data_IF_078743258819
#
_entry.id   IF_078743258819
#
_cell.length_a   1.000
_cell.length_b   1.000
_cell.length_c   1.000
_cell.angle_alpha   90.00
_cell.angle_beta   90.00
_cell.angle_gamma   90.00
#
_symmetry.space_group_name_H-M   'P 1'
#
loop_
_entity.id
_entity.type
_entity.pdbx_description
1 polymer ?
#
# COMPACT_ATOMS: atom_id res chain seq x y z
N UNK A 1 44.63 19.70 7.61
CA UNK A 1 44.28 21.56 7.41
C UNK A 1 42.90 21.41 7.03
N UNK A 2 41.57 21.58 7.30
CA UNK A 2 40.69 21.91 7.08
C UNK A 2 40.23 23.28 8.15
N UNK A 3 41.17 23.86 8.42
CA UNK A 3 40.73 25.21 9.23
C UNK A 3 39.98 26.65 8.81
N UNK A 4 40.56 26.77 7.60
CA UNK A 4 39.63 28.00 6.98
C UNK A 4 38.96 27.81 5.55
N UNK A 5 38.19 27.33 5.42
CA UNK A 5 36.64 27.39 4.92
C UNK A 5 35.49 28.26 4.54
N UNK A 6 35.40 29.00 4.08
CA UNK A 6 34.92 29.86 3.71
C UNK A 6 33.42 29.52 3.98
N UNK A 7 32.32 30.31 4.40
CA UNK A 7 30.80 29.64 4.32
C UNK A 7 30.10 29.37 2.80
N UNK A 8 30.53 29.88 2.07
CA UNK A 8 30.69 29.59 0.65
C UNK A 8 30.93 28.43 0.01
N UNK A 9 32.20 28.40 0.37
CA UNK A 9 32.91 26.65 0.03
C UNK A 9 32.03 25.50 0.38
N UNK A 10 32.20 26.19 2.08
CA UNK A 10 31.28 25.00 2.76
C UNK A 10 29.79 24.79 2.14
N UNK A 11 29.08 25.76 1.49
CA UNK A 11 28.09 25.57 1.30
C UNK A 11 27.89 25.06 -0.27
N UNK A 12 28.82 25.27 -1.29
CA UNK A 12 29.34 24.13 -2.51
C UNK A 12 29.43 22.93 -2.25
N UNK A 13 30.42 22.57 -1.21
CA UNK A 13 30.49 21.08 -0.95
C UNK A 13 29.38 20.48 -0.39
N UNK A 14 28.33 21.12 0.10
CA UNK A 14 27.26 20.43 0.48
C UNK A 14 26.37 20.62 -0.31
N UNK A 15 26.05 21.04 -1.09
CA UNK A 15 25.54 20.81 -2.42
C UNK A 15 26.05 20.22 -3.02
N UNK A 16 27.35 19.60 -3.72
CA UNK A 16 27.93 18.82 -4.22
C UNK A 16 28.51 17.10 -3.77
N UNK A 17 28.13 17.26 -2.54
CA UNK A 17 27.61 16.06 -1.80
C UNK A 17 26.38 15.82 -1.76
N UNK A 18 25.16 16.71 -1.64
CA UNK A 18 23.63 16.51 -2.15
C UNK A 18 23.67 15.92 -3.26
N UNK A 19 24.24 16.41 -4.59
CA UNK A 19 24.19 16.19 -5.85
C UNK A 19 25.11 14.93 -5.69
N UNK A 20 26.02 14.58 -5.07
CA UNK A 20 26.61 12.95 -5.41
C UNK A 20 25.37 12.15 -4.62
N UNK A 21 25.02 12.54 -3.51
CA UNK A 21 24.34 11.29 -2.74
C UNK A 21 22.81 10.64 -4.19
N UNK A 22 22.35 12.01 -4.89
CA UNK A 22 20.92 12.19 -5.57
C UNK A 22 21.43 11.02 -6.49
N UNK A 23 22.68 11.24 -7.17
CA UNK A 23 23.23 10.74 -8.18
C UNK A 23 23.68 8.73 -7.72
N UNK A 24 24.01 8.82 -6.55
CA UNK A 24 24.02 7.48 -5.85
C UNK A 24 23.35 6.72 -5.91
N UNK A 25 21.86 7.61 -5.47
CA UNK A 25 20.61 7.25 -5.19
C UNK A 25 20.14 6.59 -6.47
N UNK A 26 20.60 7.23 -7.86
CA UNK A 26 19.88 6.95 -8.98
C UNK A 26 20.69 6.46 -10.21
N UNK A 27 21.77 5.66 -9.38
CA UNK A 27 22.77 4.72 -10.18
C UNK A 27 22.57 3.72 -10.11
N UNK A 28 22.44 2.51 -10.27
CA UNK A 28 22.47 1.53 -10.72
C UNK A 28 23.37 0.75 -10.63
N UNK A 29 24.33 0.61 -9.47
CA UNK A 29 25.73 -0.22 -9.32
C UNK A 29 26.07 -0.94 -10.62
N UNK A 30 27.24 -0.52 -11.53
CA UNK A 30 27.20 -1.18 -12.30
C UNK A 30 27.96 -2.68 -12.56
N UNK A 31 28.36 -3.23 -11.39
CA UNK A 31 28.81 -4.39 -10.97
C UNK A 31 28.46 -5.09 -9.73
N UNK A 32 28.01 -6.59 -10.29
CA UNK A 32 27.00 -6.90 -8.96
C UNK A 32 27.95 -7.49 -7.80
N UNK A 33 28.82 -7.45 -7.75
CA UNK A 33 29.68 -7.20 -6.50
C UNK A 33 29.58 -5.92 -5.71
N UNK A 34 29.50 -4.42 -5.99
CA UNK A 34 29.44 -3.64 -5.09
C UNK A 34 27.98 -3.54 -5.13
N UNK A 35 26.96 -3.77 -5.98
CA UNK A 35 25.64 -3.84 -5.20
C UNK A 35 25.46 -4.56 -4.54
N UNK A 36 25.62 -5.89 -4.09
CA UNK A 36 25.52 -6.54 -2.98
C UNK A 36 26.28 -6.30 -1.44
N UNK A 37 28.09 -5.66 -1.55
CA UNK A 37 28.56 -5.10 -0.57
C UNK A 37 27.48 -3.50 0.09
N UNK A 38 27.14 -2.83 -1.38
CA UNK A 38 26.12 -1.51 -0.87
C UNK A 38 24.81 -2.37 -0.05
N UNK A 39 23.65 -3.22 -0.60
CA UNK A 39 22.72 -3.90 0.19
C UNK A 39 23.56 -3.92 1.11
N UNK A 40 24.24 -4.99 1.81
CA UNK A 40 24.67 -5.86 2.98
C UNK A 40 25.34 -4.45 4.18
N UNK A 41 26.09 -3.62 3.82
CA UNK A 41 26.24 -2.51 4.39
C UNK A 41 25.43 -1.68 4.69
N UNK A 42 24.39 -1.40 4.12
CA UNK A 42 23.10 -0.66 4.49
C UNK A 42 21.93 -1.78 5.03
N UNK A 43 21.93 -2.71 4.93
CA UNK A 43 20.99 -3.86 5.95
C UNK A 43 21.42 -3.60 7.37
N UNK A 44 22.48 -3.71 7.21
CA UNK A 44 24.00 -4.08 8.52
C UNK A 44 23.31 -2.58 9.84
N UNK A 45 23.06 -1.58 8.86
CA UNK A 45 22.57 -0.15 9.33
C UNK A 45 21.36 -0.02 9.56
N UNK A 46 20.41 -0.46 9.05
CA UNK A 46 19.26 -0.83 9.31
C UNK A 46 18.72 -1.91 10.40
N UNK A 47 19.58 -3.21 10.85
CA UNK A 47 19.21 -3.72 11.96
C UNK A 47 20.17 -3.49 12.90
N UNK A 48 20.86 -2.48 13.13
CA UNK A 48 21.87 -1.83 14.07
C UNK A 48 20.39 -0.74 14.68
N UNK A 49 19.92 -0.06 14.27
CA UNK A 49 18.71 0.82 13.94
C UNK A 49 17.35 0.08 14.72
N UNK A 50 16.77 -1.20 14.54
CA UNK A 50 15.94 -2.38 14.73
C UNK A 50 16.16 -1.99 15.94
N UNK A 51 17.12 -2.92 16.20
CA UNK A 51 17.60 -3.66 17.63
C UNK A 51 18.14 -2.06 18.49
N UNK A 52 18.42 -0.89 18.31
CA UNK A 52 18.75 0.10 19.18
C UNK A 52 17.31 0.42 19.33
N UNK A 53 15.88 0.65 18.46
CA UNK A 53 14.99 0.90 18.74
C UNK A 53 13.93 -0.26 19.50
N UNK A 54 14.20 -1.66 19.57
CA UNK A 54 13.77 -2.59 20.34
C UNK A 54 14.17 -2.06 21.95
N UNK A 55 15.20 -2.00 22.18
CA UNK A 55 15.96 -1.92 23.65
C UNK A 55 15.53 -0.76 23.87
N UNK A 56 15.38 0.46 23.24
CA UNK A 56 14.98 1.53 24.09
C UNK A 56 13.23 1.82 23.95
N UNK A 57 12.18 0.59 23.70
CA UNK A 57 11.42 0.87 23.77
C UNK A 57 10.12 -0.40 23.82
N UNK A 58 10.59 -1.39 23.84
CA UNK A 58 10.46 -2.58 23.63
C UNK A 58 9.13 -2.83 22.60
N UNK A 59 9.52 -2.42 21.45
CA UNK A 59 9.02 -2.73 20.47
C UNK A 59 9.62 -3.89 19.49
N UNK A 60 8.58 -4.80 19.07
CA UNK A 60 9.22 -6.16 18.07
C UNK A 60 8.78 -5.44 16.96
N UNK A 61 10.32 -5.92 15.97
CA UNK A 61 10.02 -5.87 14.87
C UNK A 61 11.16 -6.88 13.63
N UNK A 62 10.45 -6.88 12.84
CA UNK A 62 11.43 -7.90 11.73
C UNK A 62 11.47 -6.91 10.26
N UNK A 63 12.61 -7.75 9.59
CA UNK A 63 12.89 -7.34 8.55
C UNK A 63 13.05 -8.33 7.43
N UNK A 64 12.58 -8.61 6.59
CA UNK A 64 13.11 -9.59 5.05
C UNK A 64 13.76 -8.48 4.13
N UNK A 65 14.57 -9.52 3.63
CA UNK A 65 15.74 -8.67 2.27
C UNK A 65 15.99 -10.11 1.52
N UNK A 66 15.27 -9.32 0.20
CA UNK A 66 15.82 -10.65 -1.09
C UNK A 66 16.29 -9.79 -2.19
N UNK A 67 17.17 -10.36 -2.99
CA UNK A 67 17.16 -9.86 -4.42
C UNK A 67 15.71 -10.09 -5.13
N UNK A 68 15.63 -8.75 -6.29
CA UNK A 68 14.39 -9.12 -7.10
C UNK A 68 14.79 -9.70 -8.64
N UNK A 69 16.23 -9.94 -8.65
CA UNK A 69 16.54 -10.55 -9.75
C UNK A 69 17.40 -11.40 -9.94
N UNK A 70 17.55 -12.95 -10.80
CA UNK A 70 18.31 -13.74 -10.54
C UNK A 70 19.39 -13.71 -10.66
N UNK A 71 19.96 -12.68 -11.24
CA UNK A 71 21.46 -12.40 -11.65
C UNK A 71 22.43 -11.75 -10.56
N UNK A 72 20.83 -10.98 -9.90
CA UNK A 72 21.71 -10.63 -8.44
C UNK A 72 21.79 -11.43 -7.56
N UNK A 73 23.23 -11.37 -6.68
CA UNK A 73 24.19 -12.24 -6.17
C UNK A 73 24.37 -12.47 -4.88
N UNK A 74 23.34 -10.82 -4.37
CA UNK A 74 22.86 -10.89 -3.02
C UNK A 74 22.36 -11.69 -2.32
N UNK A 75 22.55 -12.81 -1.04
CA UNK A 75 21.45 -14.01 -0.45
C UNK A 75 20.47 -13.12 0.20
N UNK A 76 19.14 -13.64 0.10
CA UNK A 76 18.24 -13.39 0.97
C UNK A 76 18.62 -13.66 2.45
N UNK A 77 17.79 -12.98 3.08
CA UNK A 77 18.04 -12.38 4.65
C UNK A 77 17.25 -12.38 5.49
N UNK A 78 17.05 -12.54 6.78
CA UNK A 78 15.82 -11.82 7.55
C UNK A 78 16.77 -11.16 8.92
N UNK A 79 16.48 -10.42 9.70
CA UNK A 79 16.52 -9.73 10.93
C UNK A 79 15.24 -9.57 11.85
N UNK A 80 15.32 -10.30 12.93
CA UNK A 80 14.30 -10.17 14.42
C UNK A 80 14.85 -9.68 15.33
N UNK A 81 14.30 -8.86 15.99
CA UNK A 81 14.63 -7.99 17.20
C UNK A 81 14.11 -9.34 18.33
N UNK A 82 14.40 -9.12 19.71
CA UNK A 82 14.64 -9.80 20.50
C UNK A 82 13.79 -11.82 20.05
N UNK A 83 12.89 -12.14 20.71
CA UNK A 83 12.46 -13.47 20.62
C UNK A 83 10.94 -13.51 19.61
N UNK A 84 11.24 -12.67 18.71
CA UNK A 84 10.79 -12.46 17.68
C UNK A 84 10.16 -14.24 16.41
N UNK A 85 11.45 -14.69 16.82
CA UNK A 85 11.25 -15.97 15.84
C UNK A 85 10.29 -16.77 16.87
N UNK A 86 10.05 -16.67 18.13
CA UNK A 86 8.71 -17.63 18.43
C UNK A 86 7.69 -16.92 18.13
N UNK A 87 7.36 -15.98 17.79
CA UNK A 87 6.14 -15.25 17.08
C UNK A 87 5.82 -16.16 15.57
N UNK A 88 6.80 -16.45 14.75
CA UNK A 88 6.79 -17.21 13.72
C UNK A 88 6.48 -18.81 13.88
N UNK A 89 7.84 -19.19 14.71
CA UNK A 89 6.95 -21.00 14.79
C UNK A 89 5.75 -21.38 15.63
N UNK A 90 5.79 -20.23 16.93
CA UNK A 90 4.27 -21.12 17.65
C UNK A 90 3.07 -20.42 17.04
N UNK A 91 3.05 -19.05 16.75
CA UNK A 91 1.80 -18.63 15.78
C UNK A 91 1.49 -18.59 14.36
N UNK A 92 2.36 -18.94 13.61
CA UNK A 92 2.45 -19.10 12.08
C UNK A 92 3.17 -20.05 11.73
N UNK A 93 3.57 -21.03 12.16
CA UNK A 93 3.66 -22.60 12.26
C UNK A 93 5.31 -22.85 11.02
N UNK A 94 5.31 -21.63 10.93
CA UNK A 94 6.72 -21.28 10.03
C UNK A 94 8.19 -21.16 10.50
N UNK A 95 9.51 -21.64 9.94
CA UNK A 95 10.47 -20.85 9.80
C UNK A 95 10.39 -19.50 9.27
N UNK A 96 11.66 -18.59 9.96
CA UNK A 96 12.28 -17.19 9.47
C UNK A 96 12.68 -17.39 8.01
N UNK A 97 13.49 -18.32 7.59
CA UNK A 97 13.85 -18.96 6.37
C UNK A 97 13.10 -19.11 5.34
N UNK A 98 11.96 -19.78 6.13
CA UNK A 98 10.93 -20.30 4.96
C UNK A 98 10.34 -19.22 4.24
N UNK A 99 9.82 -18.34 5.03
CA UNK A 99 9.01 -17.16 4.96
C UNK A 99 10.35 -16.17 3.65
N UNK A 100 11.57 -16.23 4.20
CA UNK A 100 12.45 -15.62 3.55
C UNK A 100 12.83 -16.26 1.78
N UNK A 101 12.99 -17.12 2.15
CA UNK A 101 12.79 -17.81 0.61
C UNK A 101 11.48 -17.99 -0.24
N UNK A 102 10.54 -17.77 0.47
CA UNK A 102 9.30 -17.57 -0.32
C UNK A 102 9.58 -15.80 -0.90
N UNK A 103 10.10 -15.27 0.09
CA UNK A 103 9.84 -13.68 -0.54
C UNK A 103 10.86 -13.79 -1.63
N UNK A 104 11.92 -14.61 -1.97
CA UNK A 104 13.08 -14.63 -2.80
C UNK A 104 12.10 -15.27 -3.83
N UNK A 105 11.70 -16.42 -3.95
CA UNK A 105 11.46 -17.09 -5.37
C UNK A 105 10.27 -16.52 -5.79
N UNK A 106 9.40 -15.07 -4.79
CA UNK A 106 8.39 -14.43 -5.39
C UNK A 106 9.11 -13.36 -5.96
N UNK A 107 9.85 -13.09 -5.41
CA UNK A 107 10.86 -12.07 -6.01
C UNK A 107 11.29 -12.13 -7.27
N UNK A 108 12.22 -13.59 -7.73
CA UNK A 108 12.85 -13.69 -8.96
C UNK A 108 11.61 -13.74 -9.57
N UNK A 109 10.71 -14.91 -9.58
CA UNK A 109 9.73 -15.33 -10.67
C UNK A 109 8.66 -14.44 -10.90
N UNK A 110 7.79 -13.33 -9.79
CA UNK A 110 7.01 -12.54 -10.16
C UNK A 110 7.09 -11.00 -9.87
N UNK A 111 9.18 -10.70 -9.78
CA UNK A 111 9.69 -9.62 -9.90
C UNK A 111 9.81 -9.01 -10.75
N UNK A 112 8.73 -8.98 -11.60
CA UNK A 112 8.76 -7.60 -12.73
C UNK A 112 9.59 -6.86 -12.34
N UNK A 113 11.11 -5.97 -13.13
CA UNK A 113 11.55 -5.15 -13.70
C UNK A 113 10.08 -3.63 -12.96
N UNK A 114 10.88 -2.90 -12.96
CA UNK A 114 9.95 -1.46 -12.24
C UNK A 114 9.12 -0.91 -13.48
N UNK A 115 9.33 -0.82 -14.74
CA UNK A 115 8.80 -0.58 -15.84
C UNK A 115 8.00 -1.91 -15.79
N UNK A 116 8.33 -3.05 -15.61
CA UNK A 116 7.46 -4.03 -16.20
C UNK A 116 5.73 -3.98 -14.63
N UNK A 117 6.47 -3.45 -13.56
CA UNK A 117 5.27 -3.51 -12.53
C UNK A 117 3.95 -1.89 -13.16
N UNK A 118 4.48 -1.53 -14.00
CA UNK A 118 3.21 -0.21 -14.57
C UNK A 118 2.27 -0.50 -15.19
N UNK A 119 1.83 -2.66 -15.65
CA UNK A 119 1.05 -2.70 -16.60
C UNK A 119 -0.34 -2.23 -15.83
N UNK A 120 -1.06 -1.49 -17.02
CA UNK A 120 -2.72 -1.08 -16.77
C UNK A 120 -3.14 -2.47 -15.51
N UNK A 121 -3.23 -3.80 -15.74
CA UNK A 121 -3.46 -4.58 -15.32
C UNK A 121 -3.13 -4.52 -13.65
N UNK A 122 -1.89 -4.69 -13.20
CA UNK A 122 -0.98 -4.49 -11.99
C UNK A 122 -1.74 -3.28 -11.46
N UNK A 123 -1.78 -1.98 -11.66
CA UNK A 123 -2.02 -1.35 -11.08
C UNK A 123 -3.35 -1.18 -10.93
N UNK A 124 -3.96 -1.28 -12.17
CA UNK A 124 -5.74 -1.68 -11.33
C UNK A 124 -5.58 -2.80 -10.41
N UNK A 125 -4.96 -3.77 -10.09
CA UNK A 125 -4.89 -4.59 -8.99
C UNK A 125 -4.08 -4.18 -7.61
N UNK A 126 -3.07 -3.12 -7.53
CA UNK A 126 -2.85 -2.28 -6.79
C UNK A 126 -3.58 -1.24 -6.09
N UNK A 127 -4.43 -0.44 -6.77
CA UNK A 127 -5.33 0.52 -6.72
C UNK A 127 -6.52 -0.31 -5.56
N UNK A 128 -7.33 -1.42 -6.13
CA UNK A 128 -8.41 -1.89 -5.95
C UNK A 128 -7.40 -2.71 -4.27
N UNK A 129 -6.92 -3.44 -4.23
CA UNK A 129 -6.10 -4.05 -3.18
C UNK A 129 -5.96 -2.70 -2.08
N UNK A 130 -5.53 -1.77 -2.28
CA UNK A 130 -5.20 -0.29 -1.29
C UNK A 130 -6.42 -0.06 -1.11
N UNK A 131 -7.52 0.42 -2.07
CA UNK A 131 -8.79 1.02 -1.29
C UNK A 131 -9.69 -0.05 -0.74
N UNK A 132 -9.78 -1.29 -1.04
CA UNK A 132 -10.36 -2.67 -0.10
C UNK A 132 -9.75 -2.84 1.14
N UNK A 133 -8.24 -2.50 1.36
CA UNK A 133 -7.73 -2.92 2.61
C UNK A 133 -8.13 -1.73 3.26
N UNK A 134 -7.98 -0.61 2.66
CA UNK A 134 -8.27 0.89 3.54
C UNK A 134 -9.57 0.48 4.23
N UNK A 135 -10.86 0.02 3.40
CA UNK A 135 -12.32 0.32 3.93
C UNK A 135 -12.31 -0.96 5.02
N UNK A 136 -11.86 -2.55 4.85
CA UNK A 136 -11.69 -2.92 5.61
C UNK A 136 -11.16 -2.75 7.25
N UNK A 137 -9.65 -2.14 6.97
CA UNK A 137 -9.44 -1.37 8.63
C UNK A 137 -10.28 -0.45 8.79
N UNK A 138 -11.06 0.58 8.44
CA UNK A 138 -11.92 1.70 9.10
C UNK A 138 -12.54 0.94 9.18
N UNK A 139 -13.68 0.10 8.84
CA UNK A 139 -15.11 -0.68 9.17
C UNK A 139 -14.82 -2.27 10.07
N UNK A 140 -13.47 -2.24 10.43
CA UNK A 140 -13.09 -3.24 11.54
C UNK A 140 -13.81 -4.50 10.92
N UNK A 141 -13.41 -4.67 9.67
CA UNK A 141 -14.45 -5.67 9.08
C UNK A 141 -13.73 -6.50 7.93
N UNK A 142 -13.34 -7.73 8.01
CA UNK A 142 -12.69 -8.43 6.55
C UNK A 142 -13.15 -8.79 5.54
N UNK A 143 -14.85 -9.34 5.35
CA UNK A 143 -15.79 -9.55 4.50
C UNK A 143 -16.18 -8.47 3.43
N UNK A 144 -16.13 -7.18 4.05
CA UNK A 144 -16.41 -6.26 3.19
C UNK A 144 -15.57 -5.87 1.82
N UNK A 145 -16.31 -5.55 0.67
CA UNK A 145 -15.53 -5.11 -0.13
C UNK A 145 -16.62 -3.88 -0.77
N UNK A 146 -15.84 -3.47 -1.80
CA UNK A 146 -16.73 -1.54 -2.22
C UNK A 146 -17.31 -2.43 -3.02
N UNK A 147 -19.39 -1.29 -2.72
CA UNK A 147 -20.11 -1.90 -4.33
C UNK A 147 -19.82 -0.33 -4.80
N UNK A 148 -18.89 -0.38 -5.46
CA UNK A 148 -19.00 1.12 -6.14
C UNK A 148 -20.51 1.20 -6.74
N UNK A 149 -21.21 0.83 -7.31
CA UNK A 149 -22.46 0.96 -8.11
C UNK A 149 -23.40 1.24 -6.82
N UNK A 150 -23.71 1.05 -5.69
CA UNK A 150 -24.11 1.34 -4.63
C UNK A 150 -23.53 1.92 -3.30
N UNK A 151 -22.75 2.80 -4.22
CA UNK A 151 -21.61 3.24 -2.99
C UNK A 151 -22.05 3.71 -1.81
N UNK A 152 -23.11 4.81 -1.85
CA UNK A 152 -23.90 5.97 -1.66
C UNK A 152 -25.00 4.73 -0.35
N UNK A 153 -25.76 4.17 -0.75
CA UNK A 153 -26.32 3.34 0.07
C UNK A 153 -26.03 1.93 1.06
N UNK A 154 -25.17 1.88 0.30
CA UNK A 154 -24.35 0.39 1.12
C UNK A 154 -22.82 0.79 2.01
N UNK A 155 -22.20 1.49 1.57
CA UNK A 155 -20.99 2.14 2.50
C UNK A 155 -21.08 3.49 3.35
N UNK A 156 -21.70 4.86 2.21
CA UNK A 156 -22.22 5.90 3.19
C UNK A 156 -23.36 6.04 4.06
N UNK A 157 -24.57 5.34 3.42
CA UNK A 157 -25.79 5.16 4.54
C UNK A 157 -25.58 4.06 5.62
N UNK A 158 -25.35 3.15 5.27
CA UNK A 158 -25.25 1.80 6.16
C UNK A 158 -23.89 1.93 6.98
N UNK A 159 -22.83 2.71 6.73
CA UNK A 159 -21.45 2.27 7.48
C UNK A 159 -21.07 3.82 7.97
N UNK A 160 -21.65 4.73 7.89
CA UNK A 160 -21.29 6.08 7.72
C UNK A 160 -19.68 6.54 7.56
N UNK A 161 -19.43 5.98 6.28
CA UNK A 161 -17.84 5.82 6.00
C UNK A 161 -17.74 6.36 4.24
N UNK A 162 -16.63 7.19 4.26
CA UNK A 162 -17.00 7.77 2.68
C UNK A 162 -14.95 7.95 2.26
N UNK A 163 -15.05 8.57 1.46
CA UNK A 163 -13.85 8.58 1.41
C UNK A 163 -12.69 10.02 0.93
N UNK A 164 -12.04 10.63 1.11
CA UNK A 164 -11.57 12.15 1.13
C UNK A 164 -10.24 11.93 0.09
N UNK A 165 -10.44 13.59 -0.68
CA UNK A 165 -9.33 13.56 -1.29
C UNK A 165 -9.43 12.50 -2.45
N UNK A 166 -10.18 11.99 -3.05
CA UNK A 166 -10.38 11.40 -4.47
C UNK A 166 -9.92 12.57 -5.58
N UNK A 167 -8.92 11.79 -6.61
CA UNK A 167 -8.36 12.65 -7.33
C UNK A 167 -9.55 13.35 -8.45
N UNK A 168 -8.97 14.43 -8.59
CA UNK A 168 -9.81 15.51 -9.77
C UNK A 168 -9.27 14.57 -11.17
N UNK A 169 -10.23 14.99 -11.62
CA UNK A 169 -10.21 13.83 -13.45
C UNK A 169 -10.59 12.38 -13.46
N UNK A 170 -10.87 11.78 -12.15
CA UNK A 170 -10.93 10.40 -12.55
C UNK A 170 -11.99 10.04 -11.76
N UNK A 171 -13.10 9.41 -12.14
CA UNK A 171 -14.48 8.62 -12.38
C UNK A 171 -14.85 8.37 -11.15
N UNK A 172 -14.94 8.30 -9.84
CA UNK A 172 -14.90 7.23 -9.00
C UNK A 172 -15.55 6.06 -9.34
N UNK A 173 -15.41 4.94 -9.52
CA UNK A 173 -15.06 3.62 -10.15
C UNK A 173 -14.31 2.71 -9.49
N UNK A 174 -14.69 1.09 -10.43
CA UNK A 174 -13.79 0.02 -10.11
C UNK A 174 -12.42 0.40 -10.79
N UNK A 175 -11.51 0.20 -10.16
CA UNK A 175 -9.96 0.36 -10.77
C UNK A 175 -9.95 -0.73 -12.03
N UNK A 176 -10.94 -1.74 -11.50
CA UNK A 176 -10.54 -2.90 -12.90
C UNK A 176 -11.14 -2.09 -14.34
N UNK A 177 -12.09 -0.84 -13.87
CA UNK A 177 -12.80 -0.43 -14.96
C UNK A 177 -11.81 0.89 -15.80
N UNK A 178 -11.10 1.20 -15.30
CA UNK A 178 -9.93 2.21 -15.69
C UNK A 178 -8.96 1.52 -16.12
N UNK A 179 -8.33 2.10 -17.59
CA UNK A 179 -7.57 1.26 -18.86
C UNK A 179 -6.62 2.38 -18.92
N UNK A 180 -6.67 3.78 -18.73
CA UNK A 180 -5.87 4.96 -18.72
C UNK A 180 -4.61 4.37 -17.38
N UNK A 181 -3.23 4.18 -17.99
CA UNK A 181 -2.23 4.17 -16.84
C UNK A 181 -2.37 5.04 -16.19
N UNK A 182 -2.04 6.49 -16.90
CA UNK A 182 -1.66 7.83 -15.97
C UNK A 182 -2.49 8.10 -15.00
N UNK A 183 -4.15 7.59 -15.35
CA UNK A 183 -5.35 7.80 -13.94
C UNK A 183 -4.86 7.02 -13.01
N UNK A 184 -4.61 5.58 -13.27
CA UNK A 184 -3.74 4.82 -12.24
C UNK A 184 -2.84 4.84 -11.34
N UNK A 185 -1.73 5.31 -11.95
CA UNK A 185 -0.88 5.92 -11.44
C UNK A 185 -1.01 6.97 -10.42
N UNK A 186 -1.67 8.03 -10.97
CA UNK A 186 -2.27 9.05 -10.15
C UNK A 186 -2.91 8.54 -8.98
N UNK A 187 -3.84 7.67 -9.27
CA UNK A 187 -4.64 6.97 -8.04
C UNK A 187 -4.09 6.52 -7.09
N UNK A 188 -3.00 5.35 -7.43
CA UNK A 188 -1.94 4.97 -6.77
C UNK A 188 -1.42 5.79 -5.87
N UNK A 189 -0.66 6.70 -6.40
CA UNK A 189 -0.25 7.58 -5.48
C UNK A 189 -0.77 8.01 -4.35
N UNK A 190 -1.47 8.89 -4.68
CA UNK A 190 -2.50 9.35 -3.78
C UNK A 190 -3.50 8.66 -2.29
N UNK A 191 -3.47 7.26 -3.26
CA UNK A 191 -3.64 6.67 -2.15
C UNK A 191 -2.31 6.23 -0.98
N UNK A 192 -1.15 5.25 -1.49
CA UNK A 192 -0.12 5.17 -0.96
C UNK A 192 0.45 6.68 0.28
N UNK A 193 -0.09 8.12 -0.58
CA UNK A 193 0.52 9.19 0.43
C UNK A 193 -0.38 9.62 1.51
N UNK A 194 -1.54 9.06 1.29
CA UNK A 194 -2.63 9.23 2.42
C UNK A 194 -3.78 10.09 1.94
N UNK A 195 -3.23 11.07 1.31
CA UNK A 195 -3.86 12.09 0.70
C UNK A 195 -5.65 11.32 0.18
N UNK A 196 -5.55 10.48 -0.35
CA UNK A 196 -7.07 9.54 -0.58
C UNK A 196 -7.18 8.64 0.52
N UNK A 197 -8.09 8.89 1.33
CA UNK A 197 -8.40 8.13 2.25
C UNK A 197 -9.65 7.92 3.00
N UNK A 198 -10.07 6.60 3.66
CA UNK A 198 -11.40 6.54 4.28
C UNK A 198 -11.49 7.17 5.29
N UNK A 199 -12.70 7.97 5.59
CA UNK A 199 -13.04 8.05 7.13
C UNK A 199 -14.16 8.08 7.62
N UNK A 200 -14.67 7.79 8.73
CA UNK A 200 -15.90 7.91 9.41
C UNK A 200 -16.38 9.51 9.19
N UNK A 201 -17.91 9.15 8.66
CA UNK A 201 -18.52 10.67 8.25
C UNK A 201 -18.96 10.58 10.04
N UNK A 202 -18.92 12.61 10.32
CA UNK A 202 -19.72 13.04 11.56
C UNK A 202 -21.13 12.67 11.52
N UNK A 203 -21.80 12.64 12.59
CA UNK A 203 -23.27 12.29 12.95
C UNK A 203 -24.08 13.46 12.24
N UNK A 204 -23.78 14.72 12.18
CA UNK A 204 -23.84 15.48 11.24
C UNK A 204 -23.67 15.57 9.39
N UNK A 205 -22.52 15.18 9.72
CA UNK A 205 -22.36 14.86 7.99
C UNK A 205 -23.21 13.39 7.55
N UNK A 206 -23.44 12.35 8.34
CA UNK A 206 -24.35 11.27 8.15
C UNK A 206 -26.13 12.11 8.00
N UNK A 207 -26.53 12.85 8.92
CA UNK A 207 -27.85 12.89 8.41
C UNK A 207 -28.03 13.96 7.36
N UNK A 208 -27.23 14.97 7.74
CA UNK A 208 -26.81 15.55 6.10
C UNK A 208 -27.48 14.88 4.49
N UNK A 209 -26.24 14.26 4.71
CA UNK A 209 -26.50 12.79 3.57
C UNK A 209 -27.65 11.80 3.58
N UNK A 210 -28.08 11.60 4.64
CA UNK A 210 -29.58 11.05 4.43
C UNK A 210 -30.81 11.87 4.10
N UNK A 211 -30.86 13.20 4.78
CA UNK A 211 -31.54 14.02 4.25
C UNK A 211 -31.88 13.95 3.12
N UNK A 212 -30.74 14.53 2.59
CA UNK A 212 -30.57 14.22 0.90
C UNK A 212 -30.58 12.99 0.07
N UNK A 213 -30.41 12.19 0.37
CA UNK A 213 -30.72 11.05 -0.05
C UNK A 213 -32.06 10.87 -0.37
N UNK A 214 -32.89 11.03 1.10
CA UNK A 214 -34.64 11.77 0.91
C UNK A 214 -35.18 12.06 0.49
N UNK A 215 -34.61 13.68 -0.26
CA UNK A 215 -35.20 14.43 -0.99
C UNK A 215 -34.66 13.85 -2.33
N UNK A 216 -34.05 13.31 -3.02
CA UNK A 216 -33.78 12.47 -4.53
C UNK A 216 -34.53 11.42 -4.52
N UNK A 217 -35.08 10.68 -3.46
CA UNK A 217 -36.32 9.50 -3.63
C UNK A 217 -37.49 10.19 -3.73
N UNK A 218 -37.76 11.06 -2.90
CA UNK A 218 -38.83 11.99 -3.10
C UNK A 218 -39.34 12.51 -4.66
N UNK A 219 -37.96 12.89 -5.35
CA UNK A 219 -38.04 13.51 -6.56
C UNK A 219 -38.12 12.60 -7.58
N UNK A 220 -38.26 10.97 -7.28
CA UNK A 220 -38.57 10.04 -8.15
C UNK A 220 -36.79 9.27 -8.62
N UNK A 221 -36.12 10.22 -8.08
CA UNK A 221 -34.29 9.71 -8.74
C UNK A 221 -33.82 8.46 -7.89
N UNK A 222 -33.96 7.25 -8.99
CA UNK A 222 -33.24 6.46 -8.20
C UNK A 222 -31.47 6.78 -7.76
N UNK A 223 -31.86 6.42 -6.48
CA UNK A 223 -30.67 5.93 -5.65
C UNK A 223 -29.63 4.61 -5.50
N UNK A 224 -28.98 4.18 -6.78
CA UNK A 224 -28.38 2.78 -6.95
C UNK A 224 -29.42 2.50 -7.72
N UNK A 225 -28.57 1.17 -8.05
CA UNK A 225 -28.86 -0.11 -8.99
C UNK A 225 -30.01 -1.08 -8.30
N UNK A 226 -30.85 -0.91 -8.80
CA UNK A 226 -31.99 -2.02 -8.03
C UNK A 226 -31.39 -3.23 -7.87
N UNK A 227 -31.40 -4.22 -6.91
CA UNK A 227 -31.30 -5.21 -6.78
C UNK A 227 -32.14 -6.16 -7.77
N UNK A 228 -31.34 -6.89 -8.68
CA UNK A 228 -32.40 -8.16 -9.22
C UNK A 228 -33.02 -9.09 -8.39
N UNK A 229 -34.34 -8.85 -8.99
CA UNK A 229 -35.54 -10.19 -8.12
C UNK A 229 -35.12 -11.53 -8.64
N UNK A 230 -34.42 -11.50 -6.89
CA UNK A 230 -34.02 -13.41 -7.48
C UNK A 230 -35.00 -14.12 -8.06
N UNK A 231 -35.03 -15.38 -8.69
CA UNK A 231 -35.77 -15.91 -9.63
C UNK A 231 -37.08 -16.55 -8.67
N UNK A 232 -36.58 -16.53 -7.31
CA UNK A 232 -37.06 -17.29 -5.86
C UNK A 232 -38.02 -16.45 -5.33
N UNK A 233 -37.97 -15.40 -5.38
CA UNK A 233 -39.42 -14.54 -4.99
C UNK A 233 -40.81 -14.82 -5.10
N UNK A 234 -40.96 -15.85 -4.53
CA UNK A 234 -42.86 -16.44 -4.58
C UNK A 234 -42.87 -17.78 -5.33
N UNK A 235 -41.66 -18.73 -4.54
CA UNK A 235 -41.84 -19.92 -4.82
C UNK A 235 -42.32 -20.40 -3.43
N UNK A 236 -43.95 -21.25 -3.00
CA UNK A 236 -43.42 -21.75 -1.87
C UNK A 236 -42.54 -22.91 -1.90
N UNK A 237 -42.40 -22.99 -0.74
CA UNK A 237 -41.62 -24.54 -0.18
C UNK A 237 -42.82 -25.06 -0.11
N UNK A 238 -42.32 -26.56 -0.98
CA UNK A 238 -43.11 -27.46 -1.30
C UNK A 238 -43.16 -28.44 0.07
N UNK A 239 -43.97 -28.29 1.06
CA UNK A 239 -44.06 -29.41 1.67
C UNK A 239 -43.91 -30.85 1.59
#
# INVERSE_FOLDING_TARGET
NMQDLTEEEKKELVDKLNEYQALRNMSMCAMNTATMCDVQSTLDTIFKMLDSLAVRTGIYACLFASRGHIYNTTQATWFGTDNIMDFWEDMLQVEADEITWKLEQWACIIGQNIDERETVQNMQRVCTRLLNSGLRTIAKRHDICINYANFDTVIKKKLSIDIKGWPKGIVFQSPTSVNDLHALLKLRGVLKDGFCHWFHMTPCQHDEFHALLDACCKRGEKVGKPCKKCADAGVPCKQ
#
